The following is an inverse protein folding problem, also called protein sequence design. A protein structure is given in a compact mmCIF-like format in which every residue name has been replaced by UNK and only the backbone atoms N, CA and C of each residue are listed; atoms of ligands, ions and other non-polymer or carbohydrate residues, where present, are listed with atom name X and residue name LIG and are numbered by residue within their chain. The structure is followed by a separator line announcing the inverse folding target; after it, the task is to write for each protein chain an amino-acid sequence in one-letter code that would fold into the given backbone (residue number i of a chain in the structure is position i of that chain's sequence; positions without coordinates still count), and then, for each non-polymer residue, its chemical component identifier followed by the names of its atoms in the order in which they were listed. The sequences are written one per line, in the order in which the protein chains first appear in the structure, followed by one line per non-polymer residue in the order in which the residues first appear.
data_IF_508863666114
#
_entry.id   IF_508863666114
#
_cell.length_a   1.000
_cell.length_b   1.000
_cell.length_c   1.000
_cell.angle_alpha   90.00
_cell.angle_beta   90.00
_cell.angle_gamma   90.00
#
_symmetry.space_group_name_H-M   'P 1'
#
loop_
_entity.id
_entity.type
_entity.pdbx_description
1 polymer ?
#
# COMPACT_ATOMS: atom_id res chain seq x y z
N UNK A 1 -1.10 0.87 -4.71
CA UNK A 1 -2.29 1.19 -3.74
C UNK A 1 -3.49 1.83 -4.72
N UNK A 2 -4.41 0.63 -4.30
CA UNK A 2 -6.09 1.70 -4.65
C UNK A 2 -6.12 2.97 -4.07
N UNK A 3 -7.02 3.69 -4.89
CA UNK A 3 -7.68 4.85 -4.21
C UNK A 3 -8.55 4.32 -3.25
N UNK A 4 -8.60 4.72 -1.52
CA UNK A 4 -9.42 4.38 -1.12
C UNK A 4 -10.16 5.78 -0.43
N UNK A 5 -11.39 6.24 -0.56
CA UNK A 5 -11.89 7.64 0.06
C UNK A 5 -11.49 7.70 1.22
N UNK A 6 -11.32 9.20 1.17
CA UNK A 6 -10.77 9.39 2.82
C UNK A 6 -9.43 9.83 2.92
N UNK A 7 -8.81 9.12 1.95
CA UNK A 7 -7.27 8.84 2.23
C UNK A 7 -6.50 9.61 0.39
N UNK A 8 -5.17 10.44 1.14
CA UNK A 8 -4.91 11.21 0.04
C UNK A 8 -3.27 10.50 -0.02
N UNK A 9 -3.24 10.02 -0.80
CA UNK A 9 -2.30 8.71 -1.40
C UNK A 9 -0.79 9.49 -2.66
N UNK A 10 0.24 9.51 -2.65
CA UNK A 10 1.10 10.17 -3.34
C UNK A 10 1.33 9.70 -4.99
N UNK A 11 0.60 10.01 -5.77
CA UNK A 11 0.55 9.73 -6.82
C UNK A 11 -0.58 9.31 -7.75
N UNK A 12 -1.93 9.71 -6.74
CA UNK A 12 -3.19 9.87 -7.41
C UNK A 12 -3.97 8.45 -7.29
N UNK A 13 -4.60 7.95 -8.57
CA UNK A 13 -5.53 6.55 -8.83
C UNK A 13 -4.41 5.34 -8.75
N UNK A 14 -3.44 5.15 -9.28
CA UNK A 14 -2.80 4.29 -9.49
C UNK A 14 -1.02 4.15 -9.41
N UNK A 15 -0.79 4.31 -8.03
CA UNK A 15 1.09 4.23 -7.49
C UNK A 15 0.99 2.48 -7.14
N UNK A 16 2.49 2.01 -8.03
CA UNK A 16 2.97 1.50 -8.07
C UNK A 16 4.39 1.31 -8.25
N UNK A 17 4.93 1.17 -7.32
CA UNK A 17 6.69 0.87 -7.21
C UNK A 17 7.62 -0.18 -7.68
N UNK A 18 8.29 -0.29 -8.22
CA UNK A 18 8.93 -1.58 -8.44
C UNK A 18 10.30 -1.57 -7.80
N UNK A 19 10.54 -2.53 -7.06
CA UNK A 19 11.52 -3.18 -6.00
C UNK A 19 12.21 -4.41 -6.42
N UNK A 20 13.63 -4.50 -6.36
CA UNK A 20 14.04 -5.89 -6.82
C UNK A 20 14.61 -6.35 -5.01
N UNK A 21 14.27 -7.41 -4.78
CA UNK A 21 14.40 -7.97 -3.07
C UNK A 21 15.60 -9.01 -3.71
N UNK A 22 17.00 -9.48 -2.75
CA UNK A 22 17.60 -10.30 -3.21
C UNK A 22 17.20 -11.22 -2.41
N UNK A 23 17.41 -12.28 -3.25
CA UNK A 23 17.07 -13.88 -2.39
C UNK A 23 17.42 -14.02 -1.06
N UNK A 24 16.48 -14.55 -0.07
CA UNK A 24 16.80 -14.97 1.37
C UNK A 24 16.98 -13.37 2.00
N UNK A 25 16.59 -12.18 1.37
CA UNK A 25 16.46 -10.89 2.20
C UNK A 25 15.33 -10.54 2.06
N UNK A 26 15.21 -9.22 3.03
CA UNK A 26 14.12 -8.41 2.65
C UNK A 26 14.05 -7.05 2.48
N UNK A 27 13.23 -6.04 1.97
CA UNK A 27 13.30 -5.14 1.83
C UNK A 27 12.51 -4.18 2.40
N UNK A 28 11.94 -3.24 2.67
CA UNK A 28 10.85 -2.02 3.15
C UNK A 28 10.83 -1.46 1.77
N UNK A 29 9.24 -1.23 1.40
CA UNK A 29 8.52 -0.10 0.64
C UNK A 29 7.73 0.74 1.51
N UNK A 30 8.36 2.48 1.21
CA UNK A 30 7.30 3.03 1.92
C UNK A 30 6.59 3.46 1.08
N UNK A 31 5.12 3.91 1.70
CA UNK A 31 4.16 4.89 1.26
C UNK A 31 3.86 5.77 2.23
N UNK A 32 3.53 7.03 1.66
CA UNK A 32 3.19 8.55 2.44
C UNK A 32 1.52 8.61 1.56
N UNK A 33 1.07 8.65 2.76
CA UNK A 33 -0.38 9.27 2.74
C UNK A 33 -0.34 9.85 3.97
N UNK A 34 -1.89 10.40 3.93
CA UNK A 34 -2.62 11.71 4.74
C UNK A 34 -3.95 11.43 5.02
N UNK A 35 -4.20 10.57 6.00
CA UNK A 35 -6.18 10.24 5.99
C UNK A 35 -6.50 11.91 5.82
N UNK A 36 -7.77 12.39 5.57
CA UNK A 36 -8.59 13.26 5.65
C UNK A 36 -10.06 13.14 6.01
N UNK A 37 -10.16 12.12 6.41
CA UNK A 37 -11.55 12.08 7.50
C UNK A 37 -11.44 11.08 9.02
N UNK A 38 -11.96 11.63 9.69
CA UNK A 38 -11.88 10.48 11.18
C UNK A 38 -13.00 9.32 11.04
N UNK A 39 -12.30 8.62 11.93
CA UNK A 39 -12.46 7.06 11.71
C UNK A 39 -11.85 5.69 11.44
N UNK A 40 -12.47 4.89 11.16
CA UNK A 40 -11.70 3.83 10.54
C UNK A 40 -11.84 3.42 8.87
N UNK A 41 -10.05 3.53 7.97
CA UNK A 41 -9.81 3.30 7.03
C UNK A 41 -9.44 1.97 6.57
N UNK A 42 -10.37 1.10 5.46
CA UNK A 42 -9.61 0.06 5.25
C UNK A 42 -8.21 0.32 3.97
N UNK A 43 -6.98 -0.02 4.27
CA UNK A 43 -6.08 0.09 3.46
C UNK A 43 -5.69 -1.19 3.30
N UNK A 44 -5.52 -1.54 2.09
CA UNK A 44 -4.57 -2.50 1.47
C UNK A 44 -3.74 -2.35 0.28
N UNK A 45 -2.90 -3.37 0.68
CA UNK A 45 -1.60 -3.41 0.34
C UNK A 45 -1.34 -4.27 -0.42
N UNK A 46 -1.02 -4.21 -1.78
CA UNK A 46 -0.57 -5.62 -3.01
C UNK A 46 1.00 -5.56 -3.30
N UNK A 47 1.35 -6.65 -3.02
CA UNK A 47 2.92 -6.91 -3.84
C UNK A 47 2.47 -8.07 -4.41
N UNK A 48 2.84 -7.69 -6.50
CA UNK A 48 2.90 -8.70 -7.29
C UNK A 48 4.62 -8.93 -7.77
N UNK A 49 4.56 -10.37 -7.54
CA UNK A 49 6.06 -10.50 -8.88
C UNK A 49 5.32 -10.79 -10.20
N UNK A 50 6.42 -10.73 -11.14
CA UNK A 50 5.80 -10.84 -12.22
C UNK A 50 5.89 -11.85 -12.79
N UNK A 51 6.43 -13.29 -12.68
CA UNK A 51 5.64 -14.09 -13.19
C UNK A 51 5.64 -15.61 -12.05
N UNK A 52 5.34 -15.04 -10.77
CA UNK A 52 4.69 -16.26 -9.98
C UNK A 52 4.32 -16.14 -8.75
N UNK A 53 4.31 -14.93 -8.10
CA UNK A 53 3.65 -14.22 -6.68
C UNK A 53 2.57 -13.18 -6.75
N UNK A 54 1.73 -13.42 -5.64
CA UNK A 54 1.03 -12.32 -5.17
C UNK A 54 0.70 -11.96 -3.76
N UNK A 55 1.01 -11.38 -3.13
CA UNK A 55 0.58 -11.33 -1.76
C UNK A 55 -0.02 -10.26 -1.08
N UNK A 56 -1.08 -10.20 -0.59
CA UNK A 56 -2.14 -8.72 -0.01
C UNK A 56 -2.42 -8.43 1.65
N UNK A 57 -2.17 -7.62 1.98
CA UNK A 57 -2.62 -7.34 3.25
C UNK A 57 -3.59 -6.12 3.62
N UNK A 58 -4.79 -6.67 3.99
CA UNK A 58 -5.49 -5.55 4.60
C UNK A 58 -5.71 -5.51 6.17
N UNK A 59 -5.92 -3.82 6.15
CA UNK A 59 -6.05 -3.48 7.62
C UNK A 59 -6.91 -2.54 7.90
N UNK A 60 -7.51 -2.08 9.42
CA UNK A 60 -8.25 -0.86 9.11
C UNK A 60 -6.80 0.13 9.66
N UNK A 61 -7.27 1.43 9.26
CA UNK A 61 -6.01 2.46 9.88
C UNK A 61 -7.28 3.32 10.61
N UNK A 62 -7.33 3.36 12.30
CA UNK A 62 -8.15 4.21 13.13
C UNK A 62 -7.22 5.29 12.75
N UNK A 63 -8.24 6.74 12.74
CA UNK A 63 -8.02 8.06 12.26
C UNK A 63 -8.74 8.93 13.67
N UNK A 64 -7.97 9.44 14.83
CA UNK A 64 -8.54 10.25 15.86
C UNK A 64 -8.13 11.83 15.92
#
# INVERSE_FOLDING_TARGET
MNNVEGLCTAGGKEVKEQVVVPGNSAVAVYFTVVPLVIGNIPIKVMAQASDSASDGVEKMLRVE
#
